data_IF_724295229383
#
_entry.id   IF_724295229383
#
_cell.length_a   1.000
_cell.length_b   1.000
_cell.length_c   1.000
_cell.angle_alpha   90.00
_cell.angle_beta   90.00
_cell.angle_gamma   90.00
#
_symmetry.space_group_name_H-M   'P 1'
#
loop_
_entity.id
_entity.type
_entity.pdbx_description
1 polymer ?
#
# COMPACT_ATOMS: atom_id res chain seq x y z
N UNK A 1 -9.42 -33.91 3.20
CA UNK A 1 -10.26 -32.81 3.43
C UNK A 1 -9.30 -31.42 4.29
N UNK A 2 -8.56 -31.32 4.84
CA UNK A 2 -7.33 -30.59 5.33
C UNK A 2 -5.94 -29.90 4.12
N UNK A 3 -5.52 -30.96 3.99
CA UNK A 3 -4.14 -30.88 2.85
C UNK A 3 -5.33 -30.04 1.62
N UNK A 4 -6.56 -30.11 1.06
CA UNK A 4 -7.15 -29.40 0.01
C UNK A 4 -7.69 -28.07 0.38
N UNK A 5 -7.55 -27.95 1.28
CA UNK A 5 -8.08 -26.39 2.00
C UNK A 5 -7.05 -25.59 1.91
N UNK A 6 -5.80 -25.96 2.63
CA UNK A 6 -4.54 -25.59 2.43
C UNK A 6 -4.02 -25.59 1.50
N UNK A 7 -3.92 -25.95 0.14
CA UNK A 7 -3.68 -25.95 -1.19
C UNK A 7 -4.90 -24.91 -1.98
N UNK A 8 -6.30 -25.22 -1.50
CA UNK A 8 -6.99 -23.73 -2.60
C UNK A 8 -6.57 -22.62 -1.65
N UNK A 9 -6.63 -22.51 -0.15
CA UNK A 9 -6.11 -21.58 -0.08
C UNK A 9 -4.65 -20.64 -0.20
N UNK A 10 -3.71 -21.18 -1.07
CA UNK A 10 -2.50 -20.81 -1.49
C UNK A 10 -3.08 -20.25 -2.80
N UNK A 11 -3.61 -20.96 -3.44
CA UNK A 11 -4.27 -20.46 -4.84
C UNK A 11 -5.50 -19.27 -4.71
N UNK A 12 -5.52 -18.39 -4.06
CA UNK A 12 -6.19 -17.63 -3.51
C UNK A 12 -5.63 -16.41 -3.15
N UNK A 13 -5.46 -15.28 -3.45
CA UNK A 13 -4.90 -13.83 -3.33
C UNK A 13 -6.06 -13.02 -2.61
N UNK A 14 -7.20 -13.13 -2.65
CA UNK A 14 -7.84 -12.39 -1.89
C UNK A 14 -8.31 -12.68 -0.40
N UNK A 15 -7.96 -11.36 0.47
CA UNK A 15 -7.76 -12.19 1.77
C UNK A 15 -9.13 -12.15 3.05
N UNK A 16 -9.56 -12.04 2.83
CA UNK A 16 -11.31 -12.57 2.91
C UNK A 16 -11.29 -13.93 2.27
N UNK A 17 -11.31 -14.42 1.94
CA UNK A 17 -11.55 -15.57 0.99
C UNK A 17 -10.31 -16.55 1.15
N UNK A 18 -8.82 -15.99 1.34
CA UNK A 18 -7.55 -16.83 1.93
C UNK A 18 -8.11 -17.43 3.48
N UNK A 19 -8.77 -15.80 4.49
CA UNK A 19 -8.82 -15.98 5.77
C UNK A 19 -10.11 -17.31 5.80
N UNK A 20 -11.00 -17.20 4.96
CA UNK A 20 -12.05 -18.09 5.39
C UNK A 20 -11.86 -19.72 4.82
N UNK A 21 -11.01 -20.00 3.64
CA UNK A 21 -10.27 -21.39 3.54
C UNK A 21 -9.33 -22.03 4.93
N UNK A 22 -8.28 -21.18 5.31
CA UNK A 22 -7.67 -21.25 6.75
C UNK A 22 -8.39 -21.50 7.16
N UNK A 23 -9.75 -20.64 7.90
CA UNK A 23 -10.14 -20.93 9.25
C UNK A 23 -10.88 -22.57 8.94
N UNK A 24 -11.66 -22.86 7.93
CA UNK A 24 -12.14 -24.08 7.58
C UNK A 24 -10.90 -25.58 7.45
N UNK A 25 -9.83 -24.85 7.01
CA UNK A 25 -8.67 -25.76 7.46
C UNK A 25 -8.70 -26.29 8.67
N UNK A 26 -8.20 -25.39 9.90
CA UNK A 26 -8.46 -25.64 10.93
C UNK A 26 -9.61 -25.78 11.59
N UNK A 27 -10.75 -26.05 11.42
CA UNK A 27 -12.21 -26.79 11.90
C UNK A 27 -11.64 -28.32 11.58
N UNK A 28 -11.44 -28.80 10.30
CA UNK A 28 -10.89 -30.22 9.62
C UNK A 28 -9.80 -30.40 10.72
N UNK A 29 -8.93 -29.60 10.66
CA UNK A 29 -7.59 -30.08 11.49
C UNK A 29 -7.76 -30.69 12.93
N UNK A 30 -8.64 -29.70 13.51
CA UNK A 30 -9.39 -29.91 14.99
C UNK A 30 -9.98 -30.73 15.06
N UNK A 31 -11.55 -31.24 13.89
CA UNK A 31 -11.90 -32.29 14.32
C UNK A 31 -10.79 -34.25 14.00
N UNK A 32 -9.89 -33.50 13.17
CA UNK A 32 -9.38 -34.51 13.12
C UNK A 32 -8.69 -35.00 13.93
N UNK A 33 -7.58 -33.77 15.19
CA UNK A 33 -7.49 -33.94 17.08
C UNK A 33 -7.89 -34.51 17.56
N UNK A 34 -9.69 -34.61 17.52
CA UNK A 34 -10.70 -35.27 18.53
C UNK A 34 -10.71 -36.27 17.83
N UNK A 35 -10.91 -36.91 17.23
CA UNK A 35 -11.18 -37.87 16.37
C UNK A 35 -9.62 -39.19 16.38
N UNK A 36 -8.29 -38.42 16.66
CA UNK A 36 -7.26 -39.18 17.15
C UNK A 36 -6.86 -39.02 15.12
N UNK A 37 -6.95 -38.51 14.62
CA UNK A 37 -6.21 -38.39 12.99
C UNK A 37 -6.70 -39.69 11.94
N UNK A 38 -8.14 -40.32 11.90
CA UNK A 38 -8.20 -40.90 11.18
C UNK A 38 -7.62 -40.95 9.81
N UNK A 39 -6.69 -42.28 9.43
CA UNK A 39 -6.10 -42.33 8.01
C UNK A 39 -7.34 -43.36 7.23
N UNK A 40 -7.40 -42.92 5.94
CA UNK A 40 -7.93 -43.60 4.87
C UNK A 40 -7.62 -44.99 5.08
N UNK A 41 -7.99 -46.63 4.95
CA UNK A 41 -9.39 -46.14 4.85
C UNK A 41 -10.17 -46.56 6.34
N UNK A 42 -9.37 -46.44 7.31
CA UNK A 42 -9.84 -47.05 8.53
C UNK A 42 -10.40 -45.62 8.92
N UNK A 43 -11.56 -45.74 9.06
CA UNK A 43 -12.61 -44.16 9.41
C UNK A 43 -13.17 -45.29 10.75
N UNK A 44 -12.70 -44.69 11.87
CA UNK A 44 -13.06 -44.45 13.11
C UNK A 44 -11.96 -43.85 14.22
N UNK A 45 -13.35 -43.89 15.48
CA UNK A 45 -11.93 -43.51 16.81
C UNK A 45 -10.64 -43.86 16.75
N UNK A 46 -9.77 -43.20 16.40
CA UNK A 46 -8.82 -43.81 17.32
C UNK A 46 -8.72 -43.73 18.79
N UNK A 47 -8.05 -44.62 19.77
CA UNK A 47 -8.08 -44.87 21.08
C UNK A 47 -7.06 -43.36 21.99
N UNK A 48 -6.36 -42.74 20.89
CA UNK A 48 -5.45 -41.72 21.35
C UNK A 48 -5.97 -40.23 20.92
N UNK A 49 -6.58 -39.24 21.93
CA UNK A 49 -6.79 -37.70 21.36
C UNK A 49 -5.47 -37.07 21.12
N UNK A 50 -5.42 -36.68 20.10
CA UNK A 50 -3.59 -35.43 19.78
C UNK A 50 -4.61 -34.53 21.08
N UNK A 51 -4.33 -34.16 21.74
CA UNK A 51 -4.14 -33.09 23.10
C UNK A 51 -3.31 -31.52 22.20
N UNK A 52 -2.36 -31.96 22.36
CA UNK A 52 -1.76 -30.72 21.29
C UNK A 52 -1.77 -30.19 19.49
N UNK A 53 -2.54 -31.00 19.07
CA UNK A 53 -3.70 -30.30 17.86
C UNK A 53 -4.59 -29.75 18.24
N UNK A 54 -5.56 -30.00 19.39
CA UNK A 54 -6.56 -29.24 19.72
C UNK A 54 -6.19 -28.18 20.08
N UNK A 55 -5.32 -27.97 20.89
CA UNK A 55 -4.95 -26.77 21.89
C UNK A 55 -4.25 -26.14 20.97
N UNK A 56 -3.82 -26.27 19.53
CA UNK A 56 -3.30 -25.55 18.36
C UNK A 56 -4.11 -24.96 17.76
N UNK A 57 -4.79 -25.89 17.15
CA UNK A 57 -5.77 -25.64 16.10
C UNK A 57 -6.85 -24.96 16.72
N UNK A 58 -7.75 -24.94 17.74
CA UNK A 58 -8.17 -23.91 18.68
C UNK A 58 -7.85 -22.22 18.60
N UNK A 59 -6.77 -22.20 18.97
CA UNK A 59 -5.91 -21.30 19.08
C UNK A 59 -5.82 -20.64 17.86
N UNK A 60 -5.38 -21.29 16.78
CA UNK A 60 -5.51 -20.18 15.34
C UNK A 60 -6.80 -20.73 14.87
N UNK A 61 -7.97 -20.97 15.02
CA UNK A 61 -9.13 -20.52 15.00
C UNK A 61 -9.69 -19.59 15.54
N UNK A 62 -9.50 -19.60 16.91
CA UNK A 62 -9.66 -17.94 17.57
C UNK A 62 -9.58 -16.91 16.90
N UNK A 63 -7.66 -16.72 16.25
CA UNK A 63 -7.20 -16.03 15.57
C UNK A 63 -7.88 -15.70 13.85
N UNK A 64 -8.13 -16.46 13.39
CA UNK A 64 -8.62 -16.58 12.14
C UNK A 64 -10.07 -16.40 11.97
N UNK A 65 -10.57 -16.77 12.88
CA UNK A 65 -12.24 -15.94 13.06
C UNK A 65 -12.46 -14.88 13.43
N UNK A 66 -11.80 -14.54 14.54
CA UNK A 66 -11.44 -12.76 14.63
C UNK A 66 -11.28 -12.24 13.41
N UNK A 67 -10.27 -12.35 12.29
CA UNK A 67 -10.08 -11.55 11.55
C UNK A 67 -11.22 -11.56 10.13
N UNK A 68 -11.46 -13.25 9.81
CA UNK A 68 -12.69 -13.00 9.17
C UNK A 68 -14.05 -12.25 9.75
N UNK A 69 -14.36 -12.33 11.37
CA UNK A 69 -15.10 -11.51 11.50
C UNK A 69 -15.03 -9.58 11.51
N UNK A 70 -13.99 -9.77 11.72
CA UNK A 70 -13.93 -8.22 11.34
C UNK A 70 -13.28 -8.15 10.10
N UNK A 71 -12.85 -8.34 8.98
CA UNK A 71 -13.29 -8.36 7.36
C UNK A 71 -14.94 -8.26 7.22
N UNK A 72 -15.65 -9.11 7.79
CA UNK A 72 -16.96 -9.19 7.35
C UNK A 72 -17.80 -8.11 8.24
N UNK A 73 -17.52 -7.14 9.10
CA UNK A 73 -17.51 -6.01 9.69
C UNK A 73 -17.44 -4.64 9.10
N UNK A 74 -16.07 -4.68 8.58
CA UNK A 74 -15.33 -3.73 7.63
C UNK A 74 -16.55 -3.73 6.49
N UNK A 75 -17.06 -4.44 5.58
CA UNK A 75 -17.70 -4.53 4.35
C UNK A 75 -19.00 -4.58 4.63
N UNK A 76 -19.74 -4.18 5.71
CA UNK A 76 -21.00 -3.86 5.90
C UNK A 76 -21.71 -2.22 5.54
N UNK A 77 -22.61 -2.21 4.92
CA UNK A 77 -23.12 -1.30 4.49
C UNK A 77 -23.04 -0.34 5.83
N UNK A 78 -22.04 1.22 5.71
CA UNK A 78 -22.16 2.00 6.40
C UNK A 78 -23.59 3.01 6.52
N UNK A 79 -24.30 2.56 7.42
CA UNK A 79 -25.90 3.51 7.59
C UNK A 79 -24.93 5.10 8.66
N UNK A 80 -25.38 5.64 7.91
CA UNK A 80 -25.03 7.26 8.92
C UNK A 80 -26.15 7.29 9.50
N UNK A 81 -25.67 7.84 11.12
CA UNK A 81 -26.87 8.28 11.95
C UNK A 81 -27.76 9.54 11.67
N UNK A 82 -26.93 10.38 10.96
CA UNK A 82 -27.58 11.63 10.47
C UNK A 82 -27.14 11.83 8.87
N UNK A 83 -28.17 12.64 8.39
CA UNK A 83 -28.10 13.45 7.06
C UNK A 83 -26.53 13.75 6.88
N UNK A 84 -25.99 14.97 7.98
CA UNK A 84 -25.23 15.60 7.98
C UNK A 84 -23.90 14.71 8.00
N UNK A 85 -23.60 13.44 8.67
CA UNK A 85 -23.08 12.70 8.97
C UNK A 85 -22.98 11.66 6.75
N UNK A 86 -23.72 11.63 6.59
CA UNK A 86 -24.02 11.06 4.87
C UNK A 86 -23.71 12.40 4.18
N UNK A 87 -23.99 13.30 4.07
CA UNK A 87 -23.58 14.44 3.45
C UNK A 87 -21.56 14.57 3.33
N UNK A 88 -21.19 14.72 4.75
CA UNK A 88 -19.60 14.70 5.13
C UNK A 88 -18.78 13.69 4.46
N UNK A 89 -19.76 12.48 4.59
CA UNK A 89 -18.98 11.24 3.61
C UNK A 89 -19.03 11.49 2.34
N UNK A 90 -20.40 11.59 1.84
CA UNK A 90 -20.72 11.89 0.54
C UNK A 90 -19.65 13.51 0.40
N UNK A 91 -18.91 14.05 0.74
CA UNK A 91 -18.49 15.36 0.88
C UNK A 91 -16.60 14.88 0.44
N UNK A 92 -17.11 13.96 1.67
CA UNK A 92 -15.02 13.30 0.90
C UNK A 92 -15.12 12.55 0.13
N UNK A 93 -15.66 11.65 -0.41
CA UNK A 93 -16.16 11.08 -1.14
C UNK A 93 -16.35 11.69 -2.70
N UNK A 94 -16.84 12.71 -2.50
CA UNK A 94 -17.20 13.02 -4.04
C UNK A 94 -16.13 14.69 -4.23
N UNK A 95 -15.66 15.22 -3.02
CA UNK A 95 -14.42 15.74 -3.28
C UNK A 95 -13.49 15.46 -3.94
N UNK A 96 -12.59 15.89 -5.51
CA UNK A 96 -11.53 15.69 -5.68
C UNK A 96 -10.61 16.55 -4.76
N UNK A 97 -10.27 15.42 -4.19
CA UNK A 97 -8.90 15.18 -2.74
C UNK A 97 -8.28 14.65 -3.90
N UNK A 98 -6.69 15.66 -4.46
CA UNK A 98 -5.62 15.36 -5.06
C UNK A 98 -4.14 14.80 -4.06
N UNK A 99 -4.21 13.99 -4.41
CA UNK A 99 -2.48 13.80 -4.04
C UNK A 99 -1.73 14.35 -5.29
N UNK A 100 -0.57 15.42 -4.24
CA UNK A 100 0.18 15.94 -5.38
C UNK A 100 1.42 15.54 -4.26
N UNK A 101 2.33 15.08 -4.90
CA UNK A 101 3.55 14.87 -4.58
C UNK A 101 4.53 16.01 -5.42
N UNK A 102 5.76 16.48 -4.81
CA UNK A 102 6.42 17.19 -5.87
C UNK A 102 7.43 16.59 -5.83
N UNK A 103 8.03 16.39 -7.39
CA UNK A 103 9.15 15.80 -7.63
C UNK A 103 10.43 17.08 -7.97
N UNK A 104 10.39 17.96 -8.43
CA UNK A 104 10.63 18.88 -8.77
C UNK A 104 10.51 20.60 -8.23
N UNK A 105 10.99 21.52 -7.71
CA UNK A 105 10.92 22.64 -7.40
C UNK A 105 10.40 22.89 -5.68
N UNK A 106 9.95 24.25 -5.41
CA UNK A 106 9.30 24.40 -4.32
C UNK A 106 7.95 24.52 -4.02
N UNK A 107 7.51 23.86 -3.36
CA UNK A 107 5.91 24.67 -2.97
C UNK A 107 5.94 25.31 -1.74
N UNK A 108 5.32 26.45 -1.59
CA UNK A 108 5.18 27.09 -0.11
C UNK A 108 3.92 26.92 0.32
N UNK A 109 3.41 26.25 1.44
CA UNK A 109 2.52 25.94 2.02
C UNK A 109 2.37 26.84 2.93
N UNK A 110 1.18 27.80 2.61
CA UNK A 110 0.65 28.63 3.41
C UNK A 110 -0.59 28.19 4.49
N UNK A 111 -0.07 27.19 5.51
CA UNK A 111 -1.38 26.60 7.05
C UNK A 111 -0.99 28.04 7.54
N UNK A 112 -2.36 28.43 8.50
CA UNK A 112 -3.12 29.39 8.85
C UNK A 112 -1.75 29.99 10.08
N UNK A 113 -0.59 28.95 10.34
CA UNK A 113 0.08 29.21 11.44
C UNK A 113 1.49 29.52 11.00
N UNK A 114 1.38 28.87 10.11
CA UNK A 114 3.02 28.93 9.78
C UNK A 114 3.39 28.10 8.15
N UNK A 115 3.78 29.35 7.82
CA UNK A 115 4.54 29.21 6.35
C UNK A 115 5.63 28.27 6.22
N UNK A 116 4.79 26.99 5.42
CA UNK A 116 6.31 25.90 5.57
C UNK A 116 6.76 25.67 3.88
N UNK A 117 8.49 25.52 3.72
CA UNK A 117 8.28 24.78 2.47
C UNK A 117 8.71 23.75 2.02
N UNK A 118 7.98 23.54 1.27
CA UNK A 118 7.76 21.72 0.58
C UNK A 118 8.85 21.42 -0.46
N UNK A 119 9.56 20.01 -0.13
CA UNK A 119 10.87 20.10 -1.28
C UNK A 119 10.50 18.79 -2.36
N UNK A 120 11.40 18.48 -3.05
CA UNK A 120 11.24 17.18 -3.71
C UNK A 120 11.14 16.20 -3.15
N UNK A 121 9.98 14.71 -3.20
CA UNK A 121 10.14 14.27 -2.40
C UNK A 121 8.96 13.88 -1.72
N UNK A 122 8.12 15.06 -1.31
CA UNK A 122 7.14 15.48 -0.09
C UNK A 122 6.08 15.31 -0.71
N UNK A 123 4.98 14.95 0.15
CA UNK A 123 3.02 15.27 -0.11
C UNK A 123 2.87 16.60 0.73
N UNK A 124 1.66 16.82 0.63
CA UNK A 124 1.66 17.89 1.33
C UNK A 124 0.11 18.04 1.44
N UNK A 125 -0.70 16.99 0.94
CA UNK A 125 -1.84 16.55 1.16
C UNK A 125 -2.15 15.81 1.85
N UNK A 126 -2.14 15.18 3.24
CA UNK A 126 -2.05 13.84 3.73
C UNK A 126 -3.62 13.64 4.13
N UNK A 127 -4.63 14.58 3.59
CA UNK A 127 -5.83 13.60 3.80
C UNK A 127 -6.52 12.47 3.24
N UNK A 128 -5.72 12.32 1.93
CA UNK A 128 -5.99 11.48 0.64
C UNK A 128 -5.28 10.23 1.53
N UNK A 129 -4.35 10.06 2.40
CA UNK A 129 -3.65 8.52 3.33
C UNK A 129 -4.49 7.81 3.86
N UNK A 130 -6.15 8.29 3.72
CA UNK A 130 -7.29 7.83 4.75
C UNK A 130 -7.53 6.65 3.84
N UNK A 131 -7.82 6.99 2.24
CA UNK A 131 -7.66 5.75 1.37
C UNK A 131 -7.04 4.44 1.87
N UNK A 132 -5.77 4.75 2.30
CA UNK A 132 -4.63 3.28 2.71
C UNK A 132 -4.80 3.35 3.63
N UNK A 133 -5.50 3.74 4.92
CA UNK A 133 -5.94 3.32 6.20
C UNK A 133 -4.94 4.00 7.11
N UNK A 134 -3.76 5.19 6.67
CA UNK A 134 -3.64 5.90 7.29
C UNK A 134 -4.94 7.04 7.67
N UNK A 135 -4.99 6.78 9.21
CA UNK A 135 -5.98 8.21 9.79
C UNK A 135 -5.28 9.02 10.23
N UNK A 136 -4.59 10.08 9.58
CA UNK A 136 -4.31 11.09 9.92
C UNK A 136 -5.47 11.64 10.18
N UNK A 137 -5.25 12.29 11.70
CA UNK A 137 -6.22 13.19 12.03
C UNK A 137 -7.43 14.23 10.73
N UNK A 138 -8.35 14.17 10.90
CA UNK A 138 -9.10 15.03 10.24
C UNK A 138 -9.36 16.19 10.69
N UNK A 139 -8.70 16.82 11.69
CA UNK A 139 -8.85 18.41 12.19
C UNK A 139 -7.71 18.72 11.77
N UNK A 140 -8.76 19.24 9.98
CA UNK A 140 -9.09 20.29 9.53
C UNK A 140 -10.40 20.79 9.46
N UNK A 141 -10.44 21.28 10.63
CA UNK A 141 -12.10 22.38 11.13
C UNK A 141 -12.00 22.92 9.88
N UNK A 142 -12.91 22.77 9.49
CA UNK A 142 -14.14 22.53 8.00
C UNK A 142 -13.85 24.00 7.40
N UNK A 143 -12.95 25.32 8.33
CA UNK A 143 -12.34 26.47 7.24
C UNK A 143 -11.29 26.79 7.25
N UNK A 144 -10.53 25.84 7.96
CA UNK A 144 -8.91 26.04 7.32
C UNK A 144 -8.90 25.03 6.14
N UNK A 145 -8.61 25.75 4.84
CA UNK A 145 -8.01 25.16 4.27
C UNK A 145 -6.40 25.41 4.28
N UNK A 146 -5.63 24.95 3.45
CA UNK A 146 -4.10 25.08 3.36
C UNK A 146 -4.16 25.70 1.70
N UNK A 147 -3.05 27.04 1.49
CA UNK A 147 -2.87 27.22 0.40
C UNK A 147 -1.70 26.97 0.15
N UNK A 148 -1.09 25.95 -0.78
CA UNK A 148 -0.27 25.56 -1.89
C UNK A 148 0.44 26.67 -2.73
N UNK A 149 1.44 27.08 -2.95
CA UNK A 149 2.25 28.32 -4.09
C UNK A 149 3.31 27.58 -4.25
N UNK A 150 3.47 27.35 -5.54
CA UNK A 150 4.77 27.16 -6.48
C UNK A 150 5.88 28.67 -6.07
N UNK A 151 6.88 28.22 -5.22
CA UNK A 151 7.75 29.69 -5.40
C UNK A 151 9.03 29.30 -6.40
N UNK A 152 8.99 28.45 -7.06
CA UNK A 152 9.88 27.86 -8.35
C UNK A 152 8.66 27.46 -9.20
N UNK A 153 9.60 27.11 -10.68
CA UNK A 153 9.01 26.17 -11.45
C UNK A 153 8.92 24.83 -11.11
N UNK A 154 7.75 23.96 -11.01
CA UNK A 154 7.49 22.88 -10.10
C UNK A 154 7.13 22.03 -10.92
N UNK A 155 7.56 20.26 -11.12
CA UNK A 155 6.75 19.24 -11.50
C UNK A 155 6.55 18.05 -10.47
N UNK A 156 4.96 18.24 -10.91
CA UNK A 156 4.62 17.03 -9.83
C UNK A 156 3.65 15.88 -10.57
N UNK A 157 3.47 15.33 -9.54
CA UNK A 157 2.45 14.22 -9.91
C UNK A 157 1.25 14.40 -9.46
N UNK A 158 0.16 14.66 -10.10
CA UNK A 158 -0.99 14.47 -9.04
C UNK A 158 -1.68 13.02 -9.49
N UNK A 159 -3.05 12.53 -8.32
CA UNK A 159 -3.67 11.85 -8.41
C UNK A 159 -4.91 11.75 -7.93
N UNK A 160 -5.98 11.95 -8.51
CA UNK A 160 -7.31 12.19 -7.76
C UNK A 160 -7.71 10.77 -6.91
N UNK A 161 -8.78 11.02 -5.96
CA UNK A 161 -9.01 9.92 -5.11
C UNK A 161 -9.56 8.91 -5.80
N UNK A 162 -10.18 8.94 -7.03
CA UNK A 162 -10.83 7.71 -7.61
C UNK A 162 -9.46 7.13 -8.37
N UNK A 163 -8.45 7.74 -8.61
CA UNK A 163 -7.14 7.08 -9.54
C UNK A 163 -6.65 5.93 -8.25
N UNK A 164 -6.38 6.51 -7.14
CA UNK A 164 -6.17 6.03 -5.58
C UNK A 164 -6.54 5.29 -5.07
N UNK A 165 -7.95 4.94 -5.28
CA UNK A 165 -8.74 4.03 -5.00
C UNK A 165 -8.25 2.85 -5.57
N UNK A 166 -8.58 3.12 -6.93
CA UNK A 166 -7.98 2.33 -8.42
C UNK A 166 -6.71 1.11 -7.95
N UNK A 167 -6.07 2.30 -7.58
CA UNK A 167 -4.39 1.62 -7.28
C UNK A 167 -4.35 0.91 -5.49
N UNK A 168 -5.20 1.67 -4.97
CA UNK A 168 -5.11 0.58 -3.56
C UNK A 168 -5.85 -0.75 -4.06
N UNK A 169 -7.30 -0.84 -4.39
CA UNK A 169 -7.89 -2.27 -4.82
C UNK A 169 -7.24 -3.31 -6.32
N UNK A 170 -5.63 -2.56 -6.46
CA UNK A 170 -4.79 -3.26 -7.07
C UNK A 170 -4.15 -4.89 -6.76
N UNK A 171 -3.48 -3.94 -5.21
CA UNK A 171 -2.66 -5.04 -4.54
C UNK A 171 -3.17 -4.92 -2.99
N UNK A 172 -3.13 -5.22 -2.15
CA UNK A 172 -2.87 -5.04 -0.21
C UNK A 172 -1.32 -4.78 -0.43
N UNK A 173 -0.31 -5.25 -1.34
CA UNK A 173 1.03 -4.72 -0.87
C UNK A 173 1.04 -2.92 -1.39
N UNK A 174 0.27 -2.76 -2.26
CA UNK A 174 0.13 -1.32 -2.86
C UNK A 174 -0.56 -0.32 -1.56
N UNK A 175 -1.58 -0.45 -0.99
CA UNK A 175 -1.73 0.08 0.05
C UNK A 175 -0.83 0.12 1.30
N UNK A 176 -0.01 -1.21 1.85
CA UNK A 176 0.98 -1.62 2.69
C UNK A 176 2.00 -0.37 2.38
N UNK A 177 2.17 -0.48 0.85
CA UNK A 177 3.44 0.77 0.69
C UNK A 177 2.98 2.18 1.09
N UNK A 178 1.84 2.53 0.38
CA UNK A 178 1.40 3.90 0.89
C UNK A 178 1.15 4.27 2.38
N UNK A 179 1.02 3.38 3.12
CA UNK A 179 1.00 3.63 4.84
C UNK A 179 2.37 3.61 5.01
N UNK A 180 3.13 2.70 4.79
CA UNK A 180 4.78 2.92 5.19
C UNK A 180 5.30 4.45 4.09
N UNK A 181 4.88 4.65 3.48
CA UNK A 181 5.29 5.62 2.47
C UNK A 181 5.28 6.91 3.29
N UNK A 182 3.70 7.45 3.49
CA UNK A 182 3.06 8.45 4.58
C UNK A 182 4.25 8.49 6.19
N UNK A 183 3.72 7.43 6.92
CA UNK A 183 4.59 6.94 7.89
C UNK A 183 6.23 7.48 8.08
N UNK A 184 6.82 7.45 6.67
CA UNK A 184 8.05 7.62 6.56
C UNK A 184 7.98 9.12 6.19
N UNK A 185 7.27 9.87 5.37
CA UNK A 185 7.47 11.14 5.64
C UNK A 185 7.00 12.06 6.40
N UNK A 186 6.00 11.57 7.31
CA UNK A 186 5.69 12.22 8.51
C UNK A 186 7.09 11.96 9.25
N UNK A 187 7.83 10.86 9.53
CA UNK A 187 9.10 10.63 10.57
C UNK A 187 10.49 11.61 9.64
N UNK A 188 10.32 11.92 8.28
CA UNK A 188 11.36 12.84 8.30
C UNK A 188 11.23 14.50 8.18
N UNK A 189 9.83 14.97 8.34
CA UNK A 189 9.69 15.95 8.72
C UNK A 189 9.83 15.91 10.07
N UNK A 190 9.12 15.19 10.78
CA UNK A 190 9.70 14.66 12.93
C UNK A 190 11.63 15.62 12.75
N UNK A 191 12.19 13.95 12.18
CA UNK A 191 13.29 14.51 11.81
C UNK A 191 13.98 15.72 12.01
N UNK A 192 13.38 16.42 10.36
CA UNK A 192 14.25 17.62 10.24
C UNK A 192 14.17 18.63 11.29
N UNK A 193 12.61 18.86 11.98
CA UNK A 193 12.13 19.56 12.54
C UNK A 193 13.65 19.54 14.10
N UNK A 194 12.96 18.11 14.40
CA UNK A 194 13.90 17.77 16.10
C UNK A 194 15.33 18.28 15.82
N UNK A 195 16.10 17.90 14.57
CA UNK A 195 17.65 17.50 14.50
C UNK A 195 17.72 18.54 13.08
N UNK A 196 17.55 19.95 12.99
CA UNK A 196 18.11 20.59 11.44
C UNK A 196 19.02 20.78 11.27
N UNK A 197 20.80 20.96 12.27
CA UNK A 197 21.42 20.36 12.04
C UNK A 197 22.13 19.71 10.73
N UNK A 198 21.24 18.33 10.81
CA UNK A 198 21.66 16.99 10.13
C UNK A 198 21.07 17.37 8.48
N UNK A 199 20.53 18.34 7.99
CA UNK A 199 19.94 18.59 7.23
C UNK A 199 18.36 17.73 6.23
N UNK A 200 18.31 17.70 5.10
CA UNK A 200 17.48 16.82 4.39
C UNK A 200 18.65 15.99 3.81
N UNK A 201 17.73 14.26 4.00
CA UNK A 201 18.09 13.12 3.87
C UNK A 201 17.16 12.44 3.07
N UNK A 202 17.85 12.16 1.64
CA UNK A 202 17.34 10.88 0.51
C UNK A 202 16.94 9.84 1.12
N UNK A 203 16.21 9.18 0.09
CA UNK A 203 15.77 7.58 0.98
C UNK A 203 16.79 6.74 1.42
N UNK A 204 18.12 7.01 0.68
CA UNK A 204 19.03 5.93 1.53
C UNK A 204 19.69 6.38 2.87
N UNK A 205 19.11 7.57 3.50
CA UNK A 205 19.77 8.04 4.68
C UNK A 205 21.14 9.38 4.18
N UNK A 206 21.42 8.93 3.46
CA UNK A 206 22.39 10.38 2.65
C UNK A 206 22.16 11.53 3.01
N UNK A 207 22.73 12.90 3.16
CA UNK A 207 22.46 14.06 2.83
C UNK A 207 22.10 14.54 1.60
N UNK A 208 21.24 15.21 1.21
CA UNK A 208 20.61 15.90 -0.05
C UNK A 208 21.56 16.65 -0.77
N UNK A 209 22.00 16.62 -1.76
CA UNK A 209 22.82 17.61 -2.29
C UNK A 209 22.62 19.60 -2.09
N UNK A 210 22.67 20.27 -2.34
CA UNK A 210 23.04 21.69 -1.78
C UNK A 210 21.55 21.89 -3.16
N UNK A 211 21.84 21.76 -4.21
CA UNK A 211 20.70 21.73 -4.99
C UNK A 211 18.93 21.45 -4.71
N UNK A 212 18.94 20.63 -3.84
CA UNK A 212 17.99 20.34 -2.83
C UNK A 212 17.41 21.36 -2.73
N UNK A 213 17.94 22.02 -1.68
CA UNK A 213 17.47 23.17 -1.02
C UNK A 213 16.81 24.39 -1.66
N UNK A 214 17.67 24.34 -3.00
CA UNK A 214 17.03 25.51 -3.88
C UNK A 214 15.60 25.01 -4.36
N UNK A 215 15.42 23.99 -4.47
CA UNK A 215 14.17 23.50 -5.29
C UNK A 215 14.79 22.35 -6.18
N UNK A 216 16.30 21.93 -6.33
CA UNK A 216 16.57 21.43 -7.22
C UNK A 216 15.63 19.58 -6.71
N UNK A 217 15.96 18.65 -7.65
CA UNK A 217 15.47 17.34 -7.59
C UNK A 217 16.00 16.69 -6.81
N UNK A 218 14.92 15.65 -5.82
CA UNK A 218 15.94 14.72 -4.96
C UNK A 218 17.00 13.79 -5.55
N UNK A 219 17.64 13.55 -5.19
CA UNK A 219 18.60 12.09 -5.57
C UNK A 219 18.13 10.80 -5.91
N UNK A 220 16.78 10.68 -5.11
CA UNK A 220 16.40 9.65 -4.96
C UNK A 220 15.80 9.31 -6.52
N UNK A 221 15.44 10.73 -7.36
CA UNK A 221 14.96 10.51 -8.70
C UNK A 221 15.88 10.42 -9.99
N UNK A 222 16.82 10.64 -9.93
CA UNK A 222 18.35 11.00 -10.80
C UNK A 222 19.37 9.63 -10.52
N UNK A 223 19.68 9.59 -9.20
CA UNK A 223 21.05 8.70 -8.87
C UNK A 223 20.27 7.23 -9.13
N UNK A 224 21.32 6.70 -9.97
CA UNK A 224 20.98 5.47 -10.28
C UNK A 224 21.22 4.55 -9.12
N UNK A 225 20.33 4.15 -9.13
CA UNK A 225 20.17 2.52 -8.13
C UNK A 225 21.30 1.91 -8.13
N UNK A 226 22.07 1.82 -6.88
CA UNK A 226 22.98 1.43 -6.73
C UNK A 226 23.50 -0.15 -7.05
N UNK A 227 24.29 -1.16 -6.74
CA UNK A 227 24.73 -1.81 -7.33
C UNK A 227 23.62 -3.49 -5.98
N UNK A 228 23.80 -2.63 -4.93
CA UNK A 228 23.04 -3.28 -3.57
C UNK A 228 21.50 -3.23 -4.11
N UNK A 229 20.75 -2.01 -4.57
CA UNK A 229 19.65 -1.96 -4.48
C UNK A 229 18.60 -2.64 -6.02
N UNK A 230 19.68 -2.79 -6.92
CA UNK A 230 19.49 -3.50 -8.21
C UNK A 230 19.20 -5.19 -7.93
N UNK A 231 18.37 -5.82 -8.48
CA UNK A 231 18.48 -7.27 -8.11
C UNK A 231 19.87 -7.95 -8.77
N UNK A 232 20.69 -8.59 -8.20
CA UNK A 232 21.44 -9.60 -8.35
C UNK A 232 21.22 -10.02 -9.54
N UNK A 233 21.61 -10.71 -10.68
CA UNK A 233 20.87 -11.03 -12.02
C UNK A 233 20.81 -12.72 -11.55
N UNK A 234 19.69 -13.12 -11.19
CA UNK A 234 18.94 -14.21 -10.50
C UNK A 234 18.89 -15.62 -11.29
N UNK A 235 20.53 -15.97 -10.31
CA UNK A 235 21.12 -17.74 -10.20
C UNK A 235 19.90 -18.81 -10.12
N UNK A 236 19.81 -19.99 -10.90
CA UNK A 236 18.90 -21.14 -10.80
C UNK A 236 18.70 -21.28 -8.82
N UNK A 237 19.88 -21.06 -8.26
CA UNK A 237 20.30 -21.36 -7.02
C UNK A 237 19.05 -20.46 -6.40
N UNK A 238 19.45 -19.54 -6.86
CA UNK A 238 18.63 -18.32 -6.12
C UNK A 238 17.48 -18.19 -5.92
N UNK A 239 16.27 -18.75 -6.62
CA UNK A 239 15.00 -19.35 -6.63
C UNK A 239 14.99 -20.28 -5.59
N UNK A 240 15.51 -20.93 -5.03
CA UNK A 240 15.83 -21.75 -3.59
C UNK A 240 16.06 -21.13 -2.60
N UNK A 241 17.24 -20.12 -2.69
CA UNK A 241 17.15 -19.08 -1.55
C UNK A 241 16.15 -18.07 -1.68
N UNK A 242 15.32 -17.38 -2.47
CA UNK A 242 14.60 -16.53 -2.60
C UNK A 242 13.14 -17.43 -1.84
N UNK A 243 12.90 -18.86 -2.16
CA UNK A 243 12.20 -19.29 -1.56
C UNK A 243 12.18 -19.81 0.02
N UNK A 244 13.42 -19.83 0.22
CA UNK A 244 14.11 -20.03 1.85
C UNK A 244 13.62 -18.57 2.38
N UNK A 245 14.05 -18.01 2.13
CA UNK A 245 13.43 -16.70 2.62
C UNK A 245 12.34 -15.67 2.74
N UNK A 246 11.16 -16.71 2.61
CA UNK A 246 9.73 -16.74 2.43
C UNK A 246 9.63 -16.87 4.10
N UNK A 247 10.59 -17.72 4.81
CA UNK A 247 10.93 -18.42 6.21
C UNK A 247 11.33 -17.51 7.36
N UNK A 248 12.38 -16.67 6.48
CA UNK A 248 13.62 -15.43 7.36
C UNK A 248 12.48 -14.47 7.93
N UNK A 249 12.58 -14.39 9.37
CA UNK A 249 11.76 -13.73 10.44
C UNK A 249 12.10 -12.19 10.76
N UNK A 250 13.62 -11.90 9.90
CA UNK A 250 13.58 -10.38 9.55
C UNK A 250 13.97 -9.75 8.50
N UNK A 251 13.44 -9.18 7.93
CA UNK A 251 14.02 -8.20 6.77
C UNK A 251 15.41 -7.73 6.64
N UNK A 252 16.46 -7.42 5.64
CA UNK A 252 17.60 -7.13 5.80
C UNK A 252 17.39 -5.46 5.98
N UNK A 253 18.60 -4.76 6.56
CA UNK A 253 18.14 -3.49 6.90
C UNK A 253 18.89 -2.59 5.80
N UNK A 254 17.83 -1.41 5.38
CA UNK A 254 18.61 -0.83 4.26
C UNK A 254 17.01 -0.67 3.08
N UNK A 255 16.35 -2.19 3.46
CA UNK A 255 15.34 -2.23 2.44
C UNK A 255 13.79 -1.64 2.51
N UNK A 256 13.64 -0.62 2.47
CA UNK A 256 11.76 -0.19 2.54
C UNK A 256 11.12 -1.26 2.08
N UNK A 257 10.90 -1.74 3.05
CA UNK A 257 9.41 -2.43 3.20
C UNK A 257 8.57 -3.09 1.82
N UNK A 258 9.44 -4.23 2.01
CA UNK A 258 9.02 -5.39 0.82
C UNK A 258 9.40 -6.47 2.29
N UNK A 259 7.87 -7.43 2.19
CA UNK A 259 8.45 -8.61 2.74
C UNK A 259 9.08 -9.73 1.40
N UNK A 260 9.84 -9.65 0.53
CA UNK A 260 10.65 -9.74 0.03
C UNK A 260 10.70 -8.51 -1.08
N UNK A 261 12.16 -7.69 -1.10
CA UNK A 261 12.63 -6.78 -2.19
C UNK A 261 13.79 -7.00 -3.36
N UNK A 262 13.84 -8.30 -3.31
CA UNK A 262 15.01 -9.37 -4.08
C UNK A 262 13.97 -9.34 -5.59
N UNK A 263 13.11 -9.11 -6.12
CA UNK A 263 12.89 -9.83 -7.40
C UNK A 263 12.74 -8.58 -7.70
N UNK A 264 12.52 -7.45 -7.71
CA UNK A 264 11.81 -6.41 -8.28
C UNK A 264 10.66 -6.40 -9.48
N UNK A 265 9.84 -7.35 -8.58
CA UNK A 265 8.53 -7.87 -9.02
C UNK A 265 7.38 -6.75 -9.15
N UNK A 266 7.70 -6.18 -8.25
CA UNK A 266 6.85 -4.88 -7.88
C UNK A 266 6.96 -4.02 -8.57
N UNK A 267 8.42 -3.48 -8.98
CA UNK A 267 9.21 -2.31 -9.53
C UNK A 267 8.74 -2.75 -11.17
N UNK A 268 8.78 -3.89 -11.15
CA UNK A 268 8.13 -4.43 -12.64
C UNK A 268 6.85 -4.19 -12.96
N UNK A 269 6.21 -4.67 -12.42
CA UNK A 269 4.75 -4.89 -12.66
C UNK A 269 4.24 -3.37 -12.41
N UNK A 270 4.80 -2.82 -11.59
CA UNK A 270 4.56 -1.35 -11.84
C UNK A 270 5.38 -0.29 -12.99
N UNK A 271 6.40 -0.79 -13.74
CA UNK A 271 6.63 -0.20 -14.93
C UNK A 271 5.98 -0.64 -16.20
N UNK A 272 5.35 -2.24 -16.13
CA UNK A 272 4.48 -2.76 -17.63
C UNK A 272 3.18 -2.02 -16.83
N UNK A 273 2.78 -1.59 -15.98
CA UNK A 273 1.14 -0.68 -15.65
C UNK A 273 1.71 0.71 -16.16
N UNK A 274 2.60 1.44 -15.75
CA UNK A 274 2.76 2.32 -16.45
C UNK A 274 3.18 2.89 -17.98
N UNK A 275 4.08 1.63 -18.38
CA UNK A 275 3.88 1.42 -19.91
C UNK A 275 2.32 1.11 -20.49
N UNK A 276 1.22 0.47 -20.09
CA UNK A 276 0.01 0.03 -20.72
C UNK A 276 -1.09 1.45 -20.56
N UNK A 277 -0.65 2.28 -19.20
CA UNK A 277 -1.36 3.45 -19.06
C UNK A 277 -0.67 4.47 -20.04
N UNK A 278 0.45 4.79 -20.58
CA UNK A 278 1.04 5.64 -21.94
C UNK A 278 0.34 5.06 -22.90
N UNK A 279 0.76 3.86 -23.29
CA UNK A 279 -0.41 3.02 -24.16
C UNK A 279 -1.43 3.63 -24.75
N UNK A 280 -2.26 3.58 -23.48
CA UNK A 280 -3.84 3.72 -23.74
C UNK A 280 -4.25 5.40 -24.13
N UNK A 281 -3.09 5.82 -22.80
CA UNK A 281 -3.15 7.38 -23.41
C UNK A 281 -3.12 7.85 -25.01
N UNK A 282 -2.50 7.41 -25.40
CA UNK A 282 -1.55 7.59 -27.21
C UNK A 282 -2.76 7.11 -27.82
N UNK A 283 -3.81 6.30 -27.57
CA UNK A 283 -4.88 5.64 -28.09
C UNK A 283 -5.53 6.96 -28.29
N UNK A 284 -5.66 7.26 -26.84
CA UNK A 284 -6.91 8.38 -26.08
C UNK A 284 -6.67 9.68 -27.19
N UNK A 285 -5.43 9.92 -27.31
CA UNK A 285 -5.17 11.08 -28.04
C UNK A 285 -5.67 10.83 -29.19
N UNK A 286 -4.83 9.71 -30.18
CA UNK A 286 -5.02 9.32 -31.82
C UNK A 286 -6.23 9.47 -32.09
N UNK A 287 -7.68 8.33 -31.13
CA UNK A 287 -9.25 8.88 -30.91
C UNK A 287 -9.90 10.52 -31.32
N UNK A 288 -9.24 11.11 -29.95
CA UNK A 288 -9.78 12.58 -30.13
C UNK A 288 -8.71 13.45 -31.42
N UNK A 289 -7.84 13.17 -31.71
CA UNK A 289 -7.54 13.90 -33.69
C UNK A 289 -8.83 13.21 -35.04
N UNK A 290 -9.09 12.13 -34.72
CA UNK A 290 -9.66 11.55 -35.51
C UNK A 290 -11.14 11.68 -35.69
N UNK A 291 -11.88 12.45 -34.83
CA UNK A 291 -13.08 12.62 -34.87
C UNK A 291 -13.23 13.62 -35.47
N UNK A 292 -13.83 13.79 -36.63
CA UNK A 292 -13.87 15.22 -37.41
C UNK A 292 -14.82 15.88 -37.20
N UNK A 293 -14.25 17.39 -37.11
CA UNK A 293 -15.23 18.60 -37.16
C UNK A 293 -17.18 18.07 -37.68
N UNK A 294 -17.70 16.95 -37.40
CA UNK A 294 -18.93 17.00 -38.31
C UNK A 294 -19.97 17.49 -37.15
N UNK A 295 -19.62 18.39 -36.20
CA UNK A 295 -21.08 19.16 -35.53
C UNK A 295 -20.91 20.46 -35.07
N UNK A 296 -19.82 21.03 -36.28
CA UNK A 296 -19.65 22.66 -36.18
C UNK A 296 -20.08 23.48 -37.23
N UNK A 297 -21.40 22.59 -38.36
CA UNK A 297 -22.36 23.21 -39.48
C UNK A 297 -23.94 23.02 -39.46
N UNK A 298 -24.35 23.98 -38.42
CA UNK A 298 -26.21 24.03 -38.13
C UNK A 298 -26.23 25.68 -37.67
#
# INVERSE_FOLDING_TARGET
MVGLTFFLSALVSDLLVLRCLLFMAYIFLLSGAITGYPSWPNWGWQDVISADGIAWASLVLLFHGYAIWRHLWDERHISFRSENEEQLWRFFYRRRIKLHLVIEGLVELDDTCEVSVKHSGTIFDFGVANIFGVYIGFDCSDEKGFTARAKTDCLLYEWSVEDLEKISNLSPAIAAFWRSFVLCEVGMQYAAHVHPQHGCRAADGKPESSEFEIGGRSRDFYEQLHEDEVDPPMRPLDHLWAFLRLFDPFPPPGLRHSSQPMSGVIARNRLFALQEAKVLEQRAVSLSCELPDKYGQA
#
